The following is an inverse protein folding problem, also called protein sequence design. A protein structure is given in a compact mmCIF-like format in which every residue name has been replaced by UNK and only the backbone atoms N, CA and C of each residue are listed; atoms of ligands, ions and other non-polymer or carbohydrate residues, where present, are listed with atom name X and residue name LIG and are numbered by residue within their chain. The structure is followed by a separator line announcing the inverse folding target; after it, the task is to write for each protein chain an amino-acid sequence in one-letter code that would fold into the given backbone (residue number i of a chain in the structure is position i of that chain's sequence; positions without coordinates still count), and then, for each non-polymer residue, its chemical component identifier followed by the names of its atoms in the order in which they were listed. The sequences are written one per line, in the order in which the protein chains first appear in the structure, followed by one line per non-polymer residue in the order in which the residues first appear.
data_IF_576854238018
#
_entry.id   IF_576854238018
#
_cell.length_a   1.000
_cell.length_b   1.000
_cell.length_c   1.000
_cell.angle_alpha   90.00
_cell.angle_beta   90.00
_cell.angle_gamma   90.00
#
_symmetry.space_group_name_H-M   'P 1'
#
loop_
_entity.id
_entity.type
_entity.pdbx_description
1 polymer ?
#
# COMPACT_ATOMS: atom_id res chain seq x y z
N UNK A 1 35.84 -17.07 2.57
CA UNK A 1 34.53 -16.47 3.53
C UNK A 1 34.47 -15.11 3.01
N UNK A 2 33.27 -14.68 2.14
CA UNK A 2 32.00 -14.89 2.17
C UNK A 2 31.36 -13.29 2.87
N UNK A 3 30.99 -12.80 2.66
CA UNK A 3 29.21 -12.91 1.90
C UNK A 3 29.07 -11.23 0.81
N UNK A 4 29.73 -11.03 -0.40
CA UNK A 4 29.40 -9.82 -1.27
C UNK A 4 27.81 -10.42 -1.98
N UNK A 5 27.54 -10.53 -1.24
CA UNK A 5 25.50 -10.54 -2.23
C UNK A 5 25.06 -9.46 -2.59
N UNK A 6 26.18 -9.01 -4.28
CA UNK A 6 25.62 -8.11 -4.61
C UNK A 6 23.61 -8.67 -5.30
N UNK A 7 23.38 -7.73 -5.00
CA UNK A 7 21.78 -7.63 -5.51
C UNK A 7 21.83 -7.27 -6.78
N UNK A 8 20.86 -8.45 -7.78
CA UNK A 8 21.17 -8.36 -9.04
C UNK A 8 21.24 -6.68 -9.73
N UNK A 9 22.06 -6.68 -10.37
CA UNK A 9 22.23 -5.08 -10.77
C UNK A 9 21.13 -5.14 -11.93
N UNK A 10 20.12 -4.91 -11.72
CA UNK A 10 18.92 -4.65 -12.64
C UNK A 10 17.42 -3.38 -12.41
N UNK A 11 18.14 -2.52 -10.96
CA UNK A 11 17.62 -1.20 -10.93
C UNK A 11 17.72 -0.54 -12.23
N UNK A 12 16.88 0.23 -13.38
CA UNK A 12 16.61 1.06 -14.23
C UNK A 12 17.16 1.86 -13.61
N UNK A 13 17.99 2.76 -13.97
CA UNK A 13 18.32 4.25 -14.19
C UNK A 13 17.35 5.31 -13.56
N UNK A 14 17.53 5.70 -12.50
CA UNK A 14 16.18 6.77 -12.29
C UNK A 14 15.17 5.89 -11.09
N UNK A 15 14.63 4.90 -10.98
CA UNK A 15 14.08 4.14 -10.15
C UNK A 15 15.04 3.72 -8.84
N UNK A 16 13.92 3.67 -8.02
CA UNK A 16 14.46 3.42 -6.34
C UNK A 16 13.16 2.49 -5.84
N UNK A 17 13.50 1.95 -4.89
CA UNK A 17 12.48 1.34 -3.71
C UNK A 17 12.17 1.69 -2.84
N UNK A 18 11.41 1.57 -2.93
CA UNK A 18 10.58 2.03 -1.04
C UNK A 18 10.78 1.55 -0.25
N UNK A 19 11.69 1.86 0.35
CA UNK A 19 12.17 0.81 1.59
C UNK A 19 11.64 1.67 3.34
N UNK A 20 11.79 0.38 4.06
CA UNK A 20 11.40 0.75 5.42
C UNK A 20 12.62 1.15 6.03
N UNK A 21 12.09 1.71 7.42
CA UNK A 21 13.42 2.65 8.62
C UNK A 21 14.15 1.68 8.46
N UNK A 22 14.68 0.27 8.34
CA UNK A 22 15.68 -0.93 8.40
C UNK A 22 16.77 -0.90 6.91
N UNK A 23 16.50 -0.29 6.34
CA UNK A 23 17.42 -0.19 5.22
C UNK A 23 18.02 1.18 5.19
N UNK A 24 19.37 1.40 4.80
CA UNK A 24 19.75 2.92 4.66
C UNK A 24 19.38 3.09 3.19
N UNK A 25 19.11 4.52 3.41
CA UNK A 25 19.31 5.62 2.32
C UNK A 25 20.80 5.52 1.24
N UNK A 26 20.01 4.76 0.08
CA UNK A 26 21.74 4.89 -0.74
C UNK A 26 21.25 4.58 -2.25
N UNK A 27 21.77 4.29 -3.46
CA UNK A 27 21.59 4.18 -4.56
C UNK A 27 20.00 3.10 -4.76
N UNK A 28 19.50 3.21 -5.34
CA UNK A 28 18.19 2.51 -5.54
C UNK A 28 17.53 2.45 -4.21
N UNK A 29 17.66 2.81 -3.04
CA UNK A 29 16.70 2.76 -2.13
C UNK A 29 16.38 3.81 -1.18
N UNK A 30 14.79 3.93 -1.34
CA UNK A 30 14.61 5.13 -0.38
C UNK A 30 14.05 4.82 0.64
N UNK A 31 14.53 5.06 2.10
CA UNK A 31 13.94 4.70 3.61
C UNK A 31 13.88 5.84 3.99
N UNK A 32 12.47 5.74 4.95
CA UNK A 32 12.81 7.50 5.86
C UNK A 32 13.52 7.86 6.52
N UNK A 33 13.89 9.45 6.82
CA UNK A 33 14.75 9.75 7.24
C UNK A 33 14.41 9.57 8.94
N UNK A 34 15.42 9.13 9.42
CA UNK A 34 15.30 9.00 10.97
C UNK A 34 15.42 9.91 11.66
N UNK A 35 14.66 10.44 13.09
CA UNK A 35 14.42 11.47 14.08
C UNK A 35 13.19 12.50 13.42
N UNK A 36 12.67 12.36 12.55
CA UNK A 36 11.66 13.35 11.84
C UNK A 36 10.30 12.26 11.85
N UNK A 37 8.99 13.24 11.94
CA UNK A 37 8.09 12.95 11.88
C UNK A 37 7.61 12.07 10.70
N UNK A 38 6.81 10.35 10.77
CA UNK A 38 6.63 9.53 9.64
C UNK A 38 5.02 9.15 9.86
N UNK A 39 4.13 8.99 10.66
CA UNK A 39 2.80 9.10 10.57
C UNK A 39 2.40 9.75 9.52
N UNK A 40 1.67 9.36 8.90
CA UNK A 40 -0.14 10.45 8.25
C UNK A 40 -0.61 10.38 9.07
N UNK A 41 -0.80 10.27 10.24
CA UNK A 41 -1.83 11.04 11.10
C UNK A 41 -1.20 12.22 11.71
N UNK A 42 -0.18 12.43 11.78
CA UNK A 42 0.61 13.16 12.45
C UNK A 42 0.68 14.66 11.93
N UNK A 43 0.01 14.12 10.57
CA UNK A 43 -0.16 16.19 9.47
C UNK A 43 -1.20 15.98 9.02
N UNK A 44 -2.23 15.38 9.85
CA UNK A 44 -3.56 15.85 9.85
C UNK A 44 -4.10 17.19 10.32
N UNK A 45 -4.42 17.97 9.27
CA UNK A 45 -5.21 19.16 9.54
C UNK A 45 -4.04 20.49 9.16
N UNK A 46 -4.51 21.99 9.03
CA UNK A 46 -3.68 22.50 8.20
C UNK A 46 -2.25 23.35 9.14
N UNK A 47 -2.39 23.10 10.38
CA UNK A 47 -1.27 23.34 11.26
C UNK A 47 -0.39 22.57 11.17
N UNK A 48 -0.41 21.46 10.81
CA UNK A 48 0.13 20.23 11.00
C UNK A 48 1.44 19.79 9.99
N UNK A 49 1.23 20.85 9.03
CA UNK A 49 2.51 21.23 7.82
C UNK A 49 3.53 20.47 7.80
N UNK A 50 4.27 19.88 6.87
CA UNK A 50 6.17 19.62 7.09
C UNK A 50 6.57 20.77 7.22
N UNK A 51 7.73 20.82 8.18
CA UNK A 51 8.06 21.63 8.37
C UNK A 51 9.65 22.12 8.25
N UNK A 52 10.23 21.11 7.09
CA UNK A 52 11.62 20.83 6.45
C UNK A 52 11.24 20.00 5.68
N UNK A 53 12.21 20.03 4.26
CA UNK A 53 12.67 19.45 3.65
C UNK A 53 12.15 17.42 4.05
N UNK A 54 12.74 16.97 4.64
CA UNK A 54 13.10 16.11 5.51
C UNK A 54 11.51 15.04 5.72
N UNK A 55 11.15 15.81 7.04
CA UNK A 55 9.50 15.79 7.30
C UNK A 55 8.56 16.06 5.86
N UNK A 56 8.73 16.53 4.69
CA UNK A 56 7.62 16.90 3.89
C UNK A 56 8.29 14.81 3.50
N UNK A 57 9.35 15.05 2.99
CA UNK A 57 9.90 13.49 2.21
C UNK A 57 8.81 12.98 3.03
N UNK A 58 9.00 12.68 4.76
CA UNK A 58 8.78 11.56 4.94
C UNK A 58 6.98 11.17 4.97
N UNK A 59 6.58 12.36 4.76
CA UNK A 59 5.17 12.65 4.58
C UNK A 59 4.78 11.59 3.33
N UNK A 60 5.32 12.32 1.93
CA UNK A 60 5.18 11.73 1.16
C UNK A 60 5.34 9.81 1.04
N UNK A 61 6.74 9.79 1.80
CA UNK A 61 6.48 8.35 1.68
C UNK A 61 5.64 7.47 2.27
N UNK A 62 5.53 8.05 3.67
CA UNK A 62 4.30 7.67 4.43
C UNK A 62 3.13 6.86 3.47
N UNK A 63 2.97 8.28 2.60
CA UNK A 63 1.48 8.33 1.56
C UNK A 63 2.27 7.46 1.19
N UNK A 64 2.96 7.35 0.10
CA UNK A 64 3.06 6.05 -0.93
C UNK A 64 2.78 4.55 0.20
N UNK A 65 3.50 4.46 0.89
CA UNK A 65 3.33 3.16 1.83
C UNK A 65 2.33 2.89 2.02
N UNK A 66 1.77 3.72 2.30
CA UNK A 66 -0.09 3.36 3.51
C UNK A 66 -0.90 3.00 1.84
N UNK A 67 -0.66 3.31 0.73
CA UNK A 67 -1.18 3.11 -0.60
C UNK A 67 -0.43 1.46 -0.88
N UNK A 68 0.84 0.99 -0.95
CA UNK A 68 1.04 -0.33 -1.15
C UNK A 68 0.45 -1.35 -0.04
N UNK A 69 0.40 -0.89 1.39
CA UNK A 69 0.25 -1.15 2.73
C UNK A 69 -1.19 -2.26 2.52
N UNK A 70 -2.04 -1.19 1.93
CA UNK A 70 -3.74 -0.81 1.83
C UNK A 70 -3.57 -2.09 0.61
N UNK A 71 -3.93 -2.13 -0.70
CA UNK A 71 -3.78 -3.03 -1.82
C UNK A 71 -3.01 -4.20 -1.66
N UNK A 72 -2.29 -4.19 -0.17
CA UNK A 72 -1.41 -6.14 0.32
C UNK A 72 -2.75 -6.43 1.25
N UNK A 73 -3.12 -5.17 1.88
CA UNK A 73 -4.20 -5.89 3.00
C UNK A 73 -5.61 -6.41 2.35
N UNK A 74 -5.91 -5.27 0.91
CA UNK A 74 -6.92 -6.09 -0.18
C UNK A 74 -6.73 -7.31 -0.57
N UNK A 75 -5.56 -7.33 -1.28
CA UNK A 75 -5.59 -8.59 -1.46
C UNK A 75 -5.23 -9.98 -0.59
N UNK A 76 -4.46 -9.76 0.28
CA UNK A 76 -5.13 -10.92 1.39
C UNK A 76 -6.12 -11.20 1.98
N UNK A 77 -7.14 -9.87 2.17
CA UNK A 77 -8.37 -9.69 2.12
C UNK A 77 -8.76 -10.98 0.86
N UNK A 78 -8.83 -10.80 -0.17
CA UNK A 78 -9.27 -11.81 -1.35
C UNK A 78 -8.74 -13.38 -1.20
N UNK A 79 -7.80 -13.54 -1.00
CA UNK A 79 -7.03 -14.35 -0.97
C UNK A 79 -6.37 -15.63 -0.21
N UNK A 80 -7.49 -16.21 0.44
CA UNK A 80 -6.62 -16.90 2.07
C UNK A 80 -5.47 -17.34 2.04
N UNK A 81 -5.19 -18.09 1.39
CA UNK A 81 -3.81 -18.59 0.90
C UNK A 81 -2.51 -17.23 1.42
N UNK A 82 -2.78 -15.75 1.27
CA UNK A 82 -1.98 -15.15 1.78
C UNK A 82 -2.05 -14.85 2.86
N UNK A 83 -2.97 -15.24 3.72
CA UNK A 83 -3.07 -14.89 5.06
C UNK A 83 -2.20 -15.19 6.32
N UNK A 84 -1.60 -16.58 6.11
CA UNK A 84 -1.10 -17.59 6.57
C UNK A 84 0.42 -17.91 6.12
N UNK A 85 1.26 -18.04 7.05
CA UNK A 85 2.43 -18.40 7.12
C UNK A 85 2.87 -19.75 5.97
N UNK A 86 3.26 -19.84 4.79
CA UNK A 86 3.73 -20.56 3.61
C UNK A 86 4.51 -21.69 4.27
N UNK A 87 4.51 -22.83 3.80
CA UNK A 87 5.58 -23.74 4.05
C UNK A 87 6.07 -24.24 2.82
N UNK A 88 5.65 -23.74 1.64
CA UNK A 88 6.33 -24.24 0.34
C UNK A 88 7.38 -23.58 0.28
N UNK A 89 8.31 -23.81 -1.13
CA UNK A 89 9.75 -23.56 -1.05
C UNK A 89 9.45 -21.71 -1.68
N UNK A 90 10.50 -21.20 -1.62
CA UNK A 90 10.03 -19.40 -2.07
C UNK A 90 9.95 -19.12 -2.82
N UNK A 91 10.51 -19.45 -4.14
CA UNK A 91 9.88 -19.43 -5.40
C UNK A 91 8.48 -19.91 -5.94
N UNK A 92 7.40 -20.91 -5.10
CA UNK A 92 6.34 -21.42 -4.51
C UNK A 92 5.64 -20.17 -4.54
N UNK A 93 6.47 -19.57 -2.86
CA UNK A 93 5.65 -18.38 -2.41
C UNK A 93 5.45 -17.18 -3.55
N UNK A 94 6.63 -17.14 -3.99
CA UNK A 94 6.60 -15.59 -4.91
C UNK A 94 5.56 -15.98 -5.96
N UNK A 95 5.63 -17.08 -6.57
CA UNK A 95 4.77 -17.67 -7.69
C UNK A 95 3.17 -17.41 -7.56
N UNK A 96 2.55 -18.04 -5.84
CA UNK A 96 1.17 -17.86 -5.50
C UNK A 96 1.30 -16.53 -5.52
N UNK A 97 1.66 -15.09 -4.63
CA UNK A 97 2.01 -13.85 -5.05
C UNK A 97 1.34 -13.46 -6.09
N UNK A 98 2.16 -14.06 -7.32
CA UNK A 98 2.46 -13.46 -8.51
C UNK A 98 0.52 -13.61 -9.46
N UNK A 99 0.63 -14.84 -9.12
CA UNK A 99 -1.06 -15.27 -9.48
C UNK A 99 -2.38 -14.56 -9.02
N UNK A 100 -2.33 -14.72 -7.79
CA UNK A 100 -3.25 -14.22 -6.76
C UNK A 100 -3.34 -12.40 -7.61
N UNK A 101 -2.06 -11.62 -7.67
CA UNK A 101 -1.88 -10.34 -8.54
C UNK A 101 -2.34 -10.14 -9.60
N UNK A 102 -2.36 -11.09 -10.23
CA UNK A 102 -2.57 -11.27 -11.75
C UNK A 102 -4.16 -11.85 -11.78
N UNK A 103 -4.71 -12.87 -11.19
CA UNK A 103 -5.95 -12.83 -11.16
C UNK A 103 -7.01 -11.89 -10.34
N UNK A 104 -6.18 -11.36 -9.44
CA UNK A 104 -7.24 -10.02 -8.15
C UNK A 104 -7.24 -8.99 -10.17
N UNK A 105 -6.23 -8.66 -10.38
CA UNK A 105 -6.16 -7.75 -11.76
C UNK A 105 -7.56 -7.67 -12.54
N UNK A 106 -7.04 -8.91 -13.13
CA UNK A 106 -8.01 -9.56 -13.84
C UNK A 106 -9.50 -9.76 -13.75
N UNK A 107 -9.71 -10.07 -12.68
CA UNK A 107 -11.30 -9.83 -11.91
C UNK A 107 -11.80 -8.76 -11.99
N UNK A 108 -10.81 -7.69 -11.42
CA UNK A 108 -11.00 -5.95 -11.56
C UNK A 108 -11.56 -5.45 -12.55
N UNK A 109 -10.63 -5.61 -13.89
CA UNK A 109 -10.72 -5.14 -14.77
C UNK A 109 -11.83 -5.49 -15.61
N UNK A 110 -12.35 -6.94 -15.64
CA UNK A 110 -13.69 -7.55 -16.51
C UNK A 110 -14.91 -7.72 -15.54
N UNK A 111 -14.90 -7.35 -14.14
CA UNK A 111 -16.07 -7.86 -13.80
C UNK A 111 -16.58 -6.49 -12.91
N UNK A 112 -15.75 -5.19 -13.51
CA UNK A 112 -16.19 -3.96 -13.20
C UNK A 112 -17.00 -3.19 -14.45
N UNK A 113 -17.47 -4.26 -15.08
CA UNK A 113 -18.44 -3.78 -16.47
C UNK A 113 -19.96 -4.46 -16.60
N UNK A 114 -20.25 -4.63 -15.23
CA UNK A 114 -21.14 -5.78 -15.34
C UNK A 114 -22.20 -4.74 -13.94
N UNK A 115 -22.16 -3.85 -13.41
CA UNK A 115 -22.94 -3.28 -12.66
C UNK A 115 -23.40 -1.77 -12.66
N UNK A 116 -23.82 -1.39 -14.21
CA UNK A 116 -25.07 -0.59 -14.51
C UNK A 116 -26.13 -1.23 -14.89
N UNK A 117 -26.93 -1.32 -13.65
CA UNK A 117 -28.53 -1.86 -13.46
C UNK A 117 -29.04 -0.55 -13.10
N UNK A 118 -29.57 0.20 -13.71
CA UNK A 118 -30.27 1.57 -12.97
C UNK A 118 -31.39 0.69 -12.12
N UNK A 119 -31.18 1.22 -10.62
CA UNK A 119 -32.08 0.97 -9.78
C UNK A 119 -32.72 2.18 -9.82
N UNK A 120 -33.93 2.37 -10.46
CA UNK A 120 -34.48 3.76 -10.11
C UNK A 120 -35.79 3.43 -8.82
N UNK A 121 -35.40 4.37 -7.91
CA UNK A 121 -36.36 5.05 -7.12
C UNK A 121 -36.81 5.05 -5.84
N UNK A 122 -37.02 5.84 -4.88
CA UNK A 122 -37.75 6.46 -3.76
C UNK A 122 -37.63 6.14 -2.69
N UNK A 123 -37.65 6.90 -1.43
CA UNK A 123 -38.28 6.63 -0.04
C UNK A 123 -37.89 7.73 0.75
N UNK A 124 -37.91 8.93 0.72
CA UNK A 124 -37.77 9.86 2.00
C UNK A 124 -39.01 9.79 2.94
N UNK A 125 -38.23 10.04 4.57
CA UNK A 125 -39.54 9.58 5.78
C UNK A 125 -38.35 10.42 7.07
N UNK A 126 -38.35 11.61 7.01
CA UNK A 126 -37.46 12.14 8.24
C UNK A 126 -38.89 12.13 9.52
N UNK A 127 -38.63 11.07 10.65
CA UNK A 127 -39.27 11.44 11.65
C UNK A 127 -38.27 12.56 12.63
N UNK A 128 -37.79 13.46 13.27
CA UNK A 128 -37.75 13.95 14.35
C UNK A 128 -38.51 13.89 15.61
N UNK A 129 -38.21 13.09 16.38
CA UNK A 129 -38.74 13.06 17.98
C UNK A 129 -38.40 14.19 18.78
N UNK A 130 -39.65 14.67 18.77
CA UNK A 130 -39.80 15.65 19.91
C UNK A 130 -39.58 15.07 21.42
N UNK A 131 -39.21 15.67 22.16
CA UNK A 131 -39.23 15.71 23.95
C UNK A 131 -39.51 16.39 24.55
N UNK A 132 -40.28 16.46 25.42
CA UNK A 132 -41.30 17.24 25.94
C UNK A 132 -40.20 18.32 27.18
#
# INVERSE_FOLDING_TARGET
MNNNKRLPNHLITGYYYLCDTGYPNAEGFLAPYRGQRYHLQEWRGAANAPTNAKEYFNMKHSSARNVIERSFGVLKGRWAILRGKSYYPLQVQCRTILACALLHNLINREMTYCDDVEDEDEGDSTYATTTA
#
